data_IF_078891538824
#
_entry.id   IF_078891538824
#
_cell.length_a   1.000
_cell.length_b   1.000
_cell.length_c   1.000
_cell.angle_alpha   90.00
_cell.angle_beta   90.00
_cell.angle_gamma   90.00
#
_symmetry.space_group_name_H-M   'P 1'
#
loop_
_entity.id
_entity.type
_entity.pdbx_description
1 polymer ?
#
# COMPACT_ATOMS: atom_id res chain seq x y z
N UNK A 1 8.56 -16.14 1.65
CA UNK A 1 7.29 -15.91 1.47
C UNK A 1 6.99 -15.07 0.72
N UNK A 2 5.77 -15.36 -0.36
CA UNK A 2 4.79 -14.17 -1.36
C UNK A 2 4.77 -12.78 -0.69
N UNK A 3 5.79 -11.50 -1.17
CA UNK A 3 5.75 -10.54 -0.50
C UNK A 3 4.65 -9.57 -1.19
N UNK A 4 4.20 -8.93 -0.75
CA UNK A 4 3.10 -7.66 -1.51
C UNK A 4 3.49 -7.18 -2.75
N UNK A 5 1.86 -7.76 -3.87
CA UNK A 5 2.13 -7.15 -5.14
C UNK A 5 1.11 -6.02 -5.23
N UNK A 6 1.24 -4.84 -6.20
CA UNK A 6 0.78 -3.76 -6.33
C UNK A 6 0.59 -3.94 -7.95
N UNK A 7 -0.63 -3.41 -8.65
CA UNK A 7 -0.81 -3.43 -10.05
C UNK A 7 -2.01 -2.30 -10.31
N UNK A 8 -2.24 -1.70 -11.40
CA UNK A 8 -3.34 -1.64 -11.46
C UNK A 8 -4.12 -1.58 -12.41
N UNK A 9 -5.32 -2.10 -12.73
CA UNK A 9 -6.71 -2.35 -13.20
C UNK A 9 -7.64 -1.67 -13.50
N UNK A 10 -7.97 -0.71 -14.78
CA UNK A 10 -8.98 0.74 -14.72
C UNK A 10 -8.63 1.48 -13.49
N UNK A 11 -9.09 1.86 -13.34
CA UNK A 11 -9.51 2.91 -12.08
C UNK A 11 -9.10 2.41 -10.72
N UNK A 12 -8.71 1.23 -10.35
CA UNK A 12 -8.53 0.74 -9.29
C UNK A 12 -6.73 0.25 -9.32
N UNK A 13 -6.41 0.80 -7.79
CA UNK A 13 -4.91 0.43 -7.17
C UNK A 13 -5.93 -1.02 -6.63
N UNK A 14 -4.69 -2.08 -6.91
CA UNK A 14 -4.94 -3.60 -7.02
C UNK A 14 -3.90 -4.07 -6.20
N UNK A 15 -3.97 -4.18 -4.32
CA UNK A 15 -3.19 -4.93 -3.58
C UNK A 15 -3.25 -6.21 -3.46
N UNK A 16 -2.47 -7.12 -3.58
CA UNK A 16 -2.51 -8.48 -3.27
C UNK A 16 -1.62 -9.11 -2.33
N UNK A 17 -1.56 -9.81 -1.57
CA UNK A 17 -1.03 -10.93 -0.02
C UNK A 17 -1.71 -11.81 0.06
N UNK A 18 -0.63 -12.83 0.04
CA UNK A 18 -1.03 -14.23 -0.38
C UNK A 18 -2.66 -14.68 -1.07
N UNK A 19 -3.70 -14.83 -0.68
CA UNK A 19 -5.02 -15.20 -0.74
C UNK A 19 -5.81 -13.68 -0.99
N UNK A 20 -5.25 -12.51 -0.17
CA UNK A 20 -6.06 -11.36 -0.21
C UNK A 20 -6.20 -10.65 -1.18
N UNK A 21 -7.07 -9.85 -1.82
CA UNK A 21 -6.74 -9.01 -2.91
C UNK A 21 -7.80 -8.23 -2.10
N UNK A 22 -7.22 -6.75 -2.40
CA UNK A 22 -7.90 -5.47 -2.02
C UNK A 22 -7.90 -4.34 -3.57
N UNK A 23 -8.84 -3.89 -3.17
CA UNK A 23 -9.23 -2.82 -4.41
C UNK A 23 -9.35 -1.82 -4.02
N UNK A 24 -8.81 -0.20 -4.43
CA UNK A 24 -9.03 0.94 -3.79
C UNK A 24 -8.64 1.90 -5.42
N UNK A 25 -10.39 2.40 -5.60
CA UNK A 25 -10.22 3.46 -6.38
C UNK A 25 -9.52 4.58 -6.46
N UNK A 26 -8.74 4.53 -7.30
CA UNK A 26 -7.23 5.60 -7.52
C UNK A 26 -7.85 6.96 -7.09
N UNK A 27 -9.15 7.31 -7.33
CA UNK A 27 -9.52 8.83 -7.00
C UNK A 27 -10.00 8.77 -5.33
N UNK A 28 -9.69 7.90 -4.63
CA UNK A 28 -10.24 7.89 -3.35
C UNK A 28 -9.06 8.45 -2.76
N UNK A 29 -7.61 7.55 -3.48
CA UNK A 29 -6.32 7.65 -2.96
C UNK A 29 -5.74 9.21 -2.75
N UNK A 30 -5.74 9.56 -1.40
CA UNK A 30 -4.91 10.77 -1.12
C UNK A 30 -3.16 11.32 -1.17
N UNK A 31 -2.86 10.07 -0.84
CA UNK A 31 -1.64 10.13 -1.11
C UNK A 31 -0.49 8.73 -0.39
N UNK A 32 0.34 8.26 -0.86
CA UNK A 32 1.53 7.47 -1.06
C UNK A 32 2.80 7.72 0.27
N UNK A 33 2.92 7.16 1.23
CA UNK A 33 4.20 7.77 2.02
C UNK A 33 4.66 6.62 2.50
N UNK A 34 6.52 6.71 2.90
CA UNK A 34 6.68 5.72 3.83
C UNK A 34 6.18 5.90 5.20
N UNK A 35 6.42 4.59 5.97
CA UNK A 35 5.95 5.25 7.52
C UNK A 35 7.27 4.34 8.72
N UNK A 36 8.18 5.35 9.18
CA UNK A 36 9.50 5.21 9.73
C UNK A 36 9.30 4.69 11.37
N UNK A 37 7.92 4.69 11.82
CA UNK A 37 6.97 4.18 13.08
C UNK A 37 6.72 2.52 12.78
N UNK A 38 7.52 2.04 13.88
CA UNK A 38 7.53 0.77 14.15
C UNK A 38 5.66 0.08 14.05
N UNK A 39 5.00 0.66 14.39
CA UNK A 39 3.17 0.06 14.33
C UNK A 39 1.93 0.60 13.35
N UNK A 40 2.73 1.91 12.51
CA UNK A 40 1.89 3.09 11.81
C UNK A 40 0.86 4.02 13.02
N UNK A 41 1.22 5.23 12.08
CA UNK A 41 0.82 6.04 13.08
C UNK A 41 -0.90 5.63 13.56
N UNK A 42 -1.46 5.16 12.55
CA UNK A 42 -2.71 5.13 12.36
C UNK A 42 -3.52 4.10 13.23
N UNK A 43 -3.80 3.53 13.78
CA UNK A 43 -4.79 2.70 14.45
C UNK A 43 -5.70 2.19 14.04
N UNK A 44 -6.38 2.36 13.03
CA UNK A 44 -7.72 1.90 12.62
C UNK A 44 -6.89 1.49 10.86
N UNK A 45 -5.37 1.28 10.82
CA UNK A 45 -5.46 1.38 8.97
C UNK A 45 -5.22 -0.32 8.96
N UNK A 46 -5.88 -0.43 7.93
CA UNK A 46 -5.99 -2.38 7.67
C UNK A 46 -4.83 -2.48 7.08
N UNK A 47 -4.04 -3.08 7.87
CA UNK A 47 -2.58 -3.67 7.79
C UNK A 47 -2.84 -5.18 6.94
N UNK A 48 -1.52 -5.19 5.86
CA UNK A 48 -1.53 -6.02 4.92
C UNK A 48 -0.34 -6.30 5.21
N UNK A 49 0.09 -8.04 4.91
CA UNK A 49 1.48 -8.17 5.16
C UNK A 49 2.00 -8.73 6.49
N UNK A 50 3.29 -9.25 6.66
CA UNK A 50 3.85 -9.45 8.02
C UNK A 50 4.34 -8.24 8.59
N UNK A 51 3.33 -8.08 9.78
CA UNK A 51 3.90 -7.01 10.97
C UNK A 51 5.39 -7.29 11.68
N UNK A 52 5.73 -8.54 11.63
CA UNK A 52 7.03 -8.90 12.23
C UNK A 52 7.48 -9.73 11.38
N UNK A 53 8.87 -9.17 10.26
CA UNK A 53 9.30 -9.98 9.48
C UNK A 53 10.19 -9.24 8.07
N UNK A 54 9.33 -7.92 8.63
CA UNK A 54 9.57 -6.62 7.44
C UNK A 54 10.05 -5.51 8.25
N UNK A 55 11.03 -4.70 7.87
CA UNK A 55 11.47 -3.03 8.13
C UNK A 55 10.61 -2.11 7.51
N UNK A 56 10.22 -2.14 6.23
CA UNK A 56 9.68 -1.02 5.61
C UNK A 56 7.99 -1.36 5.63
N UNK A 57 7.91 -0.05 5.95
CA UNK A 57 6.48 0.00 5.73
C UNK A 57 5.91 1.37 4.64
N UNK A 58 4.33 0.80 3.86
CA UNK A 58 4.17 2.03 3.50
C UNK A 58 2.38 2.48 4.11
N UNK A 59 2.38 3.78 3.75
CA UNK A 59 0.78 3.99 3.83
C UNK A 59 0.52 5.15 3.01
N UNK A 60 -0.92 3.63 2.36
CA UNK A 60 -1.78 4.75 1.26
C UNK A 60 -2.74 5.24 1.96
N UNK A 61 -2.95 6.19 2.30
CA UNK A 61 -4.10 7.21 2.26
C UNK A 61 -5.34 7.17 1.57
N UNK A 62 -6.05 6.96 1.88
CA UNK A 62 -7.78 7.67 1.08
C UNK A 62 -8.20 7.85 1.89
N UNK A 63 -9.52 8.77 0.98
CA UNK A 63 -10.56 9.66 1.66
C UNK A 63 -11.72 8.94 2.92
N UNK A 64 -11.40 7.86 3.12
CA UNK A 64 -12.05 6.68 4.20
C UNK A 64 -10.97 6.10 5.47
N UNK A 65 -10.28 5.52 5.24
CA UNK A 65 -9.25 4.89 5.73
C UNK A 65 -8.25 4.67 4.82
N UNK A 66 -6.96 4.69 6.12
CA UNK A 66 -5.23 4.69 5.88
C UNK A 66 -5.28 3.05 5.45
N UNK A 67 -3.93 2.14 4.47
CA UNK A 67 -4.02 0.95 4.18
C UNK A 67 -2.27 0.75 4.86
N UNK A 68 -1.74 0.11 5.87
CA UNK A 68 -0.32 0.65 6.18
C UNK A 68 0.05 -1.02 5.63
N UNK A 69 0.82 -1.31 4.47
CA UNK A 69 1.61 -2.21 3.96
C UNK A 69 2.83 -2.76 4.24
N UNK A 70 3.21 -4.02 4.92
CA UNK A 70 4.66 -4.39 5.48
C UNK A 70 5.14 -5.24 4.60
N UNK A 71 6.56 -4.74 3.77
CA UNK A 71 7.32 -5.00 2.91
C UNK A 71 8.73 -4.82 3.18
N UNK A 72 9.51 -5.49 2.45
CA UNK A 72 11.10 -5.56 2.84
C UNK A 72 11.67 -4.64 1.68
N UNK A 73 10.30 -4.25 0.76
CA UNK A 73 11.27 -3.56 -0.67
C UNK A 73 10.14 -1.97 -0.58
N UNK A 74 10.07 -1.21 0.66
CA UNK A 74 9.09 -0.26 0.59
C UNK A 74 9.06 1.09 0.41
N UNK A 75 10.53 1.46 -0.67
CA UNK A 75 10.88 2.31 -1.57
C UNK A 75 10.42 1.78 -2.97
N UNK A 76 10.60 0.35 -3.35
CA UNK A 76 10.56 0.21 -4.46
C UNK A 76 9.07 -0.01 -4.90
N UNK A 77 8.11 -0.13 -3.26
CA UNK A 77 6.47 -0.55 -4.08
C UNK A 77 5.91 1.08 -3.73
N UNK A 78 6.48 1.71 -3.18
CA UNK A 78 6.07 3.06 -2.92
C UNK A 78 6.26 3.74 -4.21
N UNK A 79 7.26 3.81 -4.93
CA UNK A 79 7.60 4.11 -6.49
C UNK A 79 6.56 3.65 -7.23
N UNK A 80 6.54 2.25 -7.27
CA UNK A 80 5.50 1.51 -8.05
C UNK A 80 4.41 2.42 -8.07
N UNK A 81 4.01 2.43 -6.81
CA UNK A 81 2.50 3.04 -6.22
C UNK A 81 2.18 4.24 -6.99
N UNK A 82 3.32 5.09 -6.70
CA UNK A 82 3.20 6.55 -7.40
C UNK A 82 3.26 6.19 -8.75
N UNK A 83 3.66 5.96 -9.50
CA UNK A 83 3.92 5.33 -11.12
C UNK A 83 2.60 5.19 -11.26
N UNK A 84 1.90 4.34 -10.85
CA UNK A 84 0.65 3.41 -11.05
C UNK A 84 -0.65 4.56 -10.72
N UNK A 85 -0.45 5.62 -9.94
CA UNK A 85 -1.49 6.28 -9.61
C UNK A 85 -1.49 7.34 -10.78
N UNK A 86 -0.21 7.60 -11.14
CA UNK A 86 0.11 8.88 -12.25
C UNK A 86 -0.40 8.61 -13.89
N UNK A 87 -0.68 7.11 -13.84
CA UNK A 87 -0.78 6.37 -15.42
C UNK A 87 -2.19 7.57 -16.06
N UNK A 88 -2.45 8.43 -15.85
CA UNK A 88 -3.14 9.41 -16.61
C UNK A 88 -2.99 10.59 -16.86
N UNK A 89 -2.24 11.10 -17.58
CA UNK A 89 -2.10 12.28 -18.24
C UNK A 89 -1.59 11.92 -19.74
#
# INVERSE_FOLDING_TARGET
>A
MPGIKINRQGENLIIRWQLTKIEIPVTEVTGVTLDDTYGGTDKEAIRIGTPYGTTGRIVIRTKQRSYLLFTSNADVIKEKTEHLLKMES
#
